data_IF_277947311940
#
_entry.id   IF_277947311940
#
_cell.length_a   1.000
_cell.length_b   1.000
_cell.length_c   1.000
_cell.angle_alpha   90.00
_cell.angle_beta   90.00
_cell.angle_gamma   90.00
#
_symmetry.space_group_name_H-M   'P 1'
#
loop_
_entity.id
_entity.type
_entity.pdbx_description
1 polymer ?
#
# COMPACT_ATOMS: atom_id res chain seq x y z
N UNK A 1 -47.70 -0.64 2.73
CA UNK A 1 -46.26 -0.92 3.27
C UNK A 1 -45.48 -1.05 2.36
N UNK A 2 -45.16 0.25 1.71
CA UNK A 2 -44.25 0.26 0.65
C UNK A 2 -42.46 0.62 1.10
N UNK A 3 -42.53 1.15 2.16
CA UNK A 3 -40.96 1.58 2.69
C UNK A 3 -39.82 0.66 3.16
N UNK A 4 -39.85 -0.34 3.25
CA UNK A 4 -38.69 -1.04 3.75
C UNK A 4 -37.83 -1.23 3.08
N UNK A 5 -37.69 -1.41 2.19
CA UNK A 5 -36.75 -1.57 0.82
C UNK A 5 -35.48 -0.77 0.60
N UNK A 6 -35.10 0.51 1.09
CA UNK A 6 -34.46 1.18 0.88
C UNK A 6 -33.42 1.31 2.18
N UNK A 7 -33.81 0.64 2.96
CA UNK A 7 -32.46 0.32 4.18
C UNK A 7 -31.26 -0.90 3.81
N UNK A 8 -31.37 -1.24 3.15
CA UNK A 8 -30.61 -2.38 2.72
C UNK A 8 -29.35 -2.24 1.95
N UNK A 9 -29.65 -0.77 1.10
CA UNK A 9 -28.38 -0.22 -0.03
C UNK A 9 -27.69 0.52 0.74
N UNK A 10 -28.11 1.37 2.07
CA UNK A 10 -26.57 2.07 2.48
C UNK A 10 -26.25 1.14 3.10
N UNK A 11 -25.83 0.21 3.92
CA UNK A 11 -25.28 -0.70 5.16
C UNK A 11 -24.35 -1.38 4.45
N UNK A 12 -24.56 -1.76 2.71
CA UNK A 12 -23.12 -1.94 1.96
C UNK A 12 -22.53 -1.34 1.06
N UNK A 13 -22.26 0.30 1.10
CA UNK A 13 -21.71 1.48 0.94
C UNK A 13 -20.75 1.66 1.93
N UNK A 14 -21.14 1.47 3.16
CA UNK A 14 -20.24 2.18 4.78
C UNK A 14 -19.19 0.56 4.78
N UNK A 15 -19.68 -0.65 4.77
CA UNK A 15 -18.94 -1.28 4.73
C UNK A 15 -17.89 -1.64 3.24
N UNK A 16 -18.19 -1.29 1.92
CA UNK A 16 -16.98 -1.06 1.17
C UNK A 16 -15.82 0.15 1.22
N UNK A 17 -16.33 1.18 1.90
CA UNK A 17 -15.87 2.54 2.14
C UNK A 17 -14.66 1.96 2.82
N UNK A 18 -15.32 1.52 4.11
CA UNK A 18 -14.44 1.28 4.97
C UNK A 18 -13.31 0.29 5.02
N UNK A 19 -13.40 -0.40 4.11
CA UNK A 19 -12.43 -1.54 3.88
C UNK A 19 -11.38 -1.17 2.65
N UNK A 20 -11.76 0.04 1.54
CA UNK A 20 -11.00 0.71 0.78
C UNK A 20 -9.94 1.78 1.39
N UNK A 21 -10.48 2.47 2.45
CA UNK A 21 -9.72 3.31 3.42
C UNK A 21 -9.07 2.64 4.43
N UNK A 22 -9.31 1.44 4.62
CA UNK A 22 -8.25 0.06 5.25
C UNK A 22 -6.80 -0.43 4.60
N UNK A 23 -7.56 -0.09 3.31
CA UNK A 23 -6.32 -0.41 2.13
C UNK A 23 -5.36 0.51 1.19
N UNK A 24 -6.15 1.69 1.39
CA UNK A 24 -5.18 2.93 0.96
C UNK A 24 -4.40 3.21 2.54
N UNK A 25 -4.86 3.63 3.64
CA UNK A 25 -3.92 3.55 5.01
C UNK A 25 -2.77 2.13 5.10
N UNK A 26 -3.09 0.98 4.35
CA UNK A 26 -1.95 -0.16 4.55
C UNK A 26 -0.84 0.37 3.51
N UNK A 27 -1.25 1.24 2.24
CA UNK A 27 -0.15 1.19 1.30
C UNK A 27 0.44 2.48 1.62
N UNK A 28 -0.33 2.97 2.55
CA UNK A 28 0.59 4.56 2.94
C UNK A 28 1.65 4.41 4.36
N UNK A 29 1.05 3.39 4.99
CA UNK A 29 2.20 2.96 6.24
C UNK A 29 2.97 1.91 5.40
N UNK A 30 3.11 1.57 4.88
CA UNK A 30 4.12 0.93 4.16
C UNK A 30 4.74 1.67 3.21
N UNK A 31 4.43 2.88 3.09
CA UNK A 31 5.19 3.74 2.23
C UNK A 31 5.99 4.58 3.20
N UNK A 32 5.26 5.19 4.26
CA UNK A 32 5.91 6.12 5.10
C UNK A 32 7.27 5.01 5.74
N UNK A 33 6.97 3.89 6.20
CA UNK A 33 8.37 2.89 6.78
C UNK A 33 9.49 3.25 6.19
N UNK A 34 9.55 3.30 4.45
CA UNK A 34 10.90 3.85 3.94
C UNK A 34 11.09 5.41 3.59
N UNK A 35 10.15 6.12 3.42
CA UNK A 35 10.66 7.18 3.74
C UNK A 35 10.70 7.93 4.95
N UNK A 36 10.57 7.46 5.99
CA UNK A 36 11.29 7.61 7.16
C UNK A 36 12.74 7.46 7.54
N UNK A 37 13.21 6.21 6.76
CA UNK A 37 14.65 5.84 6.80
C UNK A 37 15.34 6.82 5.85
N UNK A 38 14.54 7.00 4.46
CA UNK A 38 15.18 7.81 3.72
C UNK A 38 15.69 9.43 4.05
N UNK A 39 14.73 9.76 5.02
CA UNK A 39 15.11 11.42 5.33
C UNK A 39 15.32 11.13 7.23
N UNK A 40 16.46 10.07 6.70
CA UNK A 40 17.10 9.89 8.05
C UNK A 40 16.42 10.23 9.99
N UNK A 41 15.00 10.26 9.71
CA UNK A 41 14.45 10.14 11.12
C UNK A 41 15.23 9.15 12.01
N UNK A 42 15.85 9.78 12.97
CA UNK A 42 16.69 8.43 13.96
C UNK A 42 15.85 7.63 14.72
N UNK A 43 14.30 6.75 13.91
CA UNK A 43 13.38 6.21 14.32
C UNK A 43 14.28 4.49 13.63
N UNK A 44 14.51 3.91 15.19
CA UNK A 44 15.51 2.24 14.56
C UNK A 44 14.13 1.10 14.05
N UNK A 45 14.10 1.63 13.09
CA UNK A 45 13.25 0.64 11.83
C UNK A 45 13.92 -0.78 11.88
N UNK A 46 13.36 -1.75 12.34
CA UNK A 46 14.11 -3.47 12.15
C UNK A 46 13.92 -3.78 10.58
N UNK A 47 14.71 -4.24 10.30
CA UNK A 47 15.11 -4.60 8.55
C UNK A 47 13.50 -5.83 8.50
N UNK A 48 13.05 -6.62 9.06
CA UNK A 48 11.98 -7.61 8.46
C UNK A 48 10.63 -6.54 7.96
N UNK A 49 10.41 -5.31 8.97
CA UNK A 49 9.34 -3.98 8.23
C UNK A 49 9.84 -3.02 7.34
N UNK A 50 11.31 -3.44 7.05
CA UNK A 50 11.74 -2.45 5.78
C UNK A 50 11.40 -3.29 4.26
N UNK A 51 11.62 -4.72 4.74
CA UNK A 51 12.15 -5.88 3.68
C UNK A 51 10.25 -5.73 3.17
N UNK A 52 9.50 -5.96 4.45
CA UNK A 52 7.82 -6.36 4.05
C UNK A 52 7.45 -5.36 3.25
N UNK A 53 7.34 -3.69 3.47
CA UNK A 53 7.39 -2.56 3.47
C UNK A 53 7.61 -2.59 1.95
N UNK A 54 8.99 -2.89 1.61
CA UNK A 54 9.69 -2.83 -0.05
C UNK A 54 8.70 -3.96 -0.98
N UNK A 55 8.49 -5.23 -0.06
CA UNK A 55 7.79 -5.92 -0.69
C UNK A 55 6.25 -6.03 -1.51
N UNK A 56 6.04 -5.52 -0.62
CA UNK A 56 4.80 -5.14 -0.63
C UNK A 56 4.49 -3.94 -1.47
N UNK A 57 5.18 -2.85 -1.44
CA UNK A 57 5.25 -1.73 -2.83
C UNK A 57 5.51 -2.39 -4.25
N UNK A 58 6.53 -3.21 -4.20
CA UNK A 58 7.04 -3.76 -5.28
C UNK A 58 5.94 -4.72 -6.30
N UNK A 59 4.96 -5.66 -5.28
CA UNK A 59 4.45 -6.25 -5.65
C UNK A 59 2.91 -5.42 -6.22
N UNK A 60 2.76 -4.43 -5.35
CA UNK A 60 1.23 -3.88 -5.60
C UNK A 60 1.33 -2.61 -6.61
N UNK A 61 2.44 -2.43 -7.12
CA UNK A 61 2.64 -1.15 -7.77
C UNK A 61 3.53 -1.76 -8.95
N UNK A 62 4.18 -2.94 -9.40
CA UNK A 62 4.93 -3.26 -9.94
C UNK A 62 5.90 -2.50 -10.68
N UNK A 63 6.15 -1.24 -10.09
CA UNK A 63 7.46 -0.08 -10.27
C UNK A 63 9.00 -1.04 -9.03
N UNK A 64 9.46 -1.40 -9.94
CA UNK A 64 10.93 -2.15 -10.11
C UNK A 64 12.25 -1.15 -9.70
N UNK A 65 12.80 -1.07 -9.19
CA UNK A 65 14.71 -0.83 -9.34
C UNK A 65 15.40 -1.67 -9.43
N UNK A 66 16.79 -1.85 -9.06
CA UNK A 66 17.85 -2.00 -9.33
C UNK A 66 17.92 -2.78 -7.34
N UNK A 67 17.91 -3.92 -7.25
CA UNK A 67 17.62 -4.42 -6.13
C UNK A 67 19.68 -5.64 -6.65
N UNK A 68 20.16 -5.24 -5.27
CA UNK A 68 21.62 -5.53 -6.43
C UNK A 68 21.84 -7.37 -5.14
N UNK A 69 22.63 -7.67 -5.79
CA UNK A 69 22.78 -9.12 -5.63
C UNK A 69 22.80 -9.81 -4.18
N UNK A 70 22.45 -11.06 -4.23
CA UNK A 70 21.81 -11.41 -2.54
C UNK A 70 22.92 -11.40 -1.60
N UNK A 71 24.05 -10.43 -1.80
CA UNK A 71 24.79 -10.46 -0.41
C UNK A 71 25.11 -9.12 -0.05
N UNK A 72 24.76 -7.87 -1.14
CA UNK A 72 25.00 -6.48 -0.34
C UNK A 72 24.18 -6.30 0.41
N UNK A 73 24.26 -5.20 1.10
CA UNK A 73 23.19 -4.44 2.52
C UNK A 73 21.85 -4.00 1.53
N UNK A 74 21.27 -4.26 2.64
CA UNK A 74 19.26 -3.77 2.09
C UNK A 74 19.29 -2.61 1.27
N UNK A 75 19.37 -2.69 -0.25
CA UNK A 75 18.90 -1.17 -0.63
C UNK A 75 17.94 -1.08 -0.58
N UNK A 76 18.11 0.12 -0.03
CA UNK A 76 17.03 1.41 0.29
C UNK A 76 16.45 1.77 -0.91
N UNK A 77 15.38 1.93 -0.96
CA UNK A 77 14.63 2.18 -2.47
C UNK A 77 15.34 4.07 -2.68
N UNK A 78 15.77 4.71 -3.94
CA UNK A 78 16.07 5.74 -4.29
C UNK A 78 15.00 6.57 -4.17
N UNK A 79 15.34 8.11 -3.58
CA UNK A 79 14.04 8.81 -3.94
C UNK A 79 13.14 9.15 -4.91
N UNK A 80 14.06 8.52 -6.01
CA UNK A 80 12.89 8.79 -7.24
C UNK A 80 12.37 7.22 -7.35
N UNK A 81 12.65 6.68 -6.82
CA UNK A 81 11.20 5.44 -6.34
C UNK A 81 10.14 5.65 -5.52
N UNK A 82 11.12 6.01 -4.25
CA UNK A 82 9.87 6.50 -3.27
C UNK A 82 8.98 7.55 -3.93
N UNK A 83 9.29 8.48 -4.62
CA UNK A 83 8.55 9.46 -5.23
C UNK A 83 7.74 8.93 -6.36
N UNK A 84 8.06 7.48 -6.87
CA UNK A 84 7.26 6.96 -8.15
C UNK A 84 6.22 5.73 -7.71
N UNK A 85 6.66 5.39 -6.54
CA UNK A 85 5.60 4.71 -5.30
C UNK A 85 4.58 5.66 -4.58
N UNK A 86 4.93 7.03 -4.82
CA UNK A 86 3.83 8.70 -4.38
C UNK A 86 2.89 8.63 -5.17
N UNK A 87 3.49 9.47 -6.35
CA UNK A 87 2.72 9.55 -7.33
C UNK A 87 1.97 8.31 -8.11
N UNK A 88 2.54 7.18 -8.25
CA UNK A 88 1.10 6.22 -8.18
C UNK A 88 0.40 5.90 -7.32
N UNK A 89 0.67 6.14 -5.94
CA UNK A 89 -0.56 6.39 -4.87
C UNK A 89 -1.91 7.29 -5.63
N UNK A 90 -0.93 8.23 -5.89
CA UNK A 90 -1.83 9.79 -6.37
C UNK A 90 -2.58 9.30 -7.17
N UNK A 91 -2.25 8.73 -8.15
CA UNK A 91 -2.90 7.79 -9.54
C UNK A 91 -4.02 6.91 -9.66
N UNK A 92 -3.79 6.03 -8.29
CA UNK A 92 -4.60 4.57 -8.21
C UNK A 92 -4.99 4.10 -6.60
N UNK A 93 -5.19 4.92 -6.13
CA UNK A 93 -5.33 4.91 -4.46
C UNK A 93 -6.78 4.29 -4.43
N UNK A 94 -7.74 4.55 -5.13
CA UNK A 94 -9.03 4.47 -5.71
C UNK A 94 -9.61 2.72 -5.88
N UNK A 95 -8.27 2.21 -6.48
CA UNK A 95 -7.74 0.74 -7.23
C UNK A 95 -7.39 0.02 -6.18
N UNK A 96 -6.98 0.56 -4.98
CA UNK A 96 -6.56 0.39 -3.55
C UNK A 96 -8.08 -1.10 -3.04
N UNK A 97 -7.79 -2.11 -3.18
CA UNK A 97 -8.55 -3.02 -1.82
C UNK A 97 -8.38 -4.65 -1.25
N UNK A 98 -8.57 -4.65 -0.46
CA UNK A 98 -8.47 -5.98 0.20
C UNK A 98 -8.42 -6.98 -0.36
N UNK A 99 -7.76 -8.12 -0.52
CA UNK A 99 -7.54 -9.06 -1.21
C UNK A 99 -7.95 -10.42 -0.02
N UNK A 100 -9.53 -10.73 -0.08
CA UNK A 100 -9.77 -11.45 0.88
C UNK A 100 -9.19 -13.30 0.50
N UNK A 101 -8.92 -13.68 -0.60
CA UNK A 101 -8.12 -14.74 -1.27
C UNK A 101 -6.37 -14.74 -0.56
N UNK A 102 -5.74 -13.72 -0.74
CA UNK A 102 -4.46 -13.39 -0.30
C UNK A 102 -4.09 -12.96 0.43
N UNK A 103 -5.52 -12.36 1.26
CA UNK A 103 -5.33 -11.95 2.86
C UNK A 103 -4.22 -10.49 2.88
N UNK A 104 -4.23 -9.82 1.33
CA UNK A 104 -3.35 -8.84 1.29
C UNK A 104 -4.20 -7.25 0.27
N UNK A 105 -3.45 -6.62 0.66
CA UNK A 105 -3.59 -5.42 -0.21
C UNK A 105 -3.59 -5.96 -1.42
N UNK A 106 -4.24 -5.12 -2.70
CA UNK A 106 -4.12 -5.24 -4.28
C UNK A 106 -4.49 -3.96 -4.73
N UNK A 107 -3.50 -3.94 -5.95
CA UNK A 107 -4.57 -2.63 -6.74
C UNK A 107 -5.17 -3.83 -8.39
N UNK A 108 -6.66 -2.69 -8.39
CA UNK A 108 -7.24 -3.56 -10.11
C UNK A 108 -6.12 -3.03 -10.82
N UNK A 109 -5.90 -3.97 -11.91
CA UNK A 109 -5.66 -3.69 -13.16
C UNK A 109 -6.62 -3.01 -13.68
N UNK A 110 -5.85 -1.65 -14.65
CA UNK A 110 -7.23 -1.37 -15.30
C UNK A 110 -7.18 -2.03 -16.99
#
# INVERSE_FOLDING_TARGET
>A
MKSLLILFIFSTLSVTAQKTENAQKIFLENLAVLEKVSNDENESIDLNTLYEARSFLLKTTGIKYELEKDFDMPIFPPKEILKAWRDWYDKNSDKLYWDKKTKSVKARQG
#
